data_IF_441381037212
#
_entry.id   IF_441381037212
#
_cell.length_a   1.000
_cell.length_b   1.000
_cell.length_c   1.000
_cell.angle_alpha   90.00
_cell.angle_beta   90.00
_cell.angle_gamma   90.00
#
_symmetry.space_group_name_H-M   'P 1'
#
loop_
_entity.id
_entity.type
_entity.pdbx_description
1 polymer ?
#
# COMPACT_ATOMS: atom_id res chain seq x y z
N UNK A 1 22.99 -8.69 23.79
CA UNK A 1 23.58 -9.33 23.16
C UNK A 1 24.18 -8.92 21.62
N UNK A 2 25.84 -9.67 21.40
CA UNK A 2 26.24 -8.39 20.00
C UNK A 2 25.69 -9.17 19.23
N UNK A 3 25.46 -8.93 17.88
CA UNK A 3 24.96 -9.31 16.58
C UNK A 3 25.45 -8.72 15.53
N UNK A 4 25.54 -9.74 14.53
CA UNK A 4 26.30 -9.17 13.08
C UNK A 4 24.96 -8.99 12.10
N UNK A 5 24.82 -7.85 11.88
CA UNK A 5 23.79 -8.17 10.09
C UNK A 5 24.46 -7.97 9.03
N UNK A 6 24.51 -8.17 8.29
CA UNK A 6 24.44 -7.81 6.71
C UNK A 6 23.59 -6.88 6.31
N UNK A 7 24.31 -5.96 6.08
CA UNK A 7 23.50 -4.57 5.62
C UNK A 7 23.78 -3.97 4.10
N UNK A 8 23.16 -3.63 3.35
CA UNK A 8 23.52 -2.75 2.10
C UNK A 8 24.23 -1.09 2.43
N UNK A 9 25.48 -1.41 1.41
CA UNK A 9 25.99 0.09 1.85
C UNK A 9 25.22 1.39 1.77
N UNK A 10 24.42 1.41 1.06
CA UNK A 10 23.62 2.76 1.09
C UNK A 10 22.82 2.76 2.10
N UNK A 11 22.00 1.69 2.75
CA UNK A 11 21.35 1.45 4.45
C UNK A 11 22.25 1.69 5.43
N UNK A 12 23.73 1.23 5.37
CA UNK A 12 25.04 1.79 6.61
C UNK A 12 24.72 3.19 6.21
N UNK A 13 25.04 3.85 5.25
CA UNK A 13 25.30 5.29 4.75
C UNK A 13 24.01 6.32 5.71
N UNK A 14 22.63 6.00 5.13
CA UNK A 14 21.09 6.26 5.83
C UNK A 14 21.99 6.32 7.15
N UNK A 15 21.84 4.93 7.84
CA UNK A 15 22.01 5.47 9.22
C UNK A 15 22.58 6.05 9.97
N UNK A 16 23.66 6.11 9.11
CA UNK A 16 25.19 7.14 9.22
C UNK A 16 24.70 8.73 9.33
N UNK A 17 24.30 9.20 8.38
CA UNK A 17 23.65 10.13 8.21
C UNK A 17 22.88 10.35 9.33
N UNK A 18 22.06 9.59 9.74
CA UNK A 18 21.00 9.96 10.74
C UNK A 18 21.53 9.92 11.67
N UNK A 19 22.49 9.11 12.08
CA UNK A 19 23.08 9.43 13.64
C UNK A 19 23.84 10.59 13.52
N UNK A 20 24.26 10.90 12.74
CA UNK A 20 25.30 12.45 12.87
C UNK A 20 24.13 13.38 12.99
N UNK A 21 22.75 13.38 12.29
CA UNK A 21 21.65 14.72 12.70
C UNK A 21 21.35 14.70 13.57
N UNK A 22 21.25 13.20 14.22
CA UNK A 22 20.24 12.98 15.75
C UNK A 22 21.75 13.24 17.11
N UNK A 23 22.36 13.47 16.41
CA UNK A 23 23.65 13.47 17.69
C UNK A 23 23.72 12.56 18.69
N UNK A 24 23.14 11.01 17.87
CA UNK A 24 22.80 10.35 18.56
C UNK A 24 23.96 8.90 17.93
N UNK A 25 24.27 8.12 19.06
CA UNK A 25 25.45 7.20 18.51
C UNK A 25 24.54 6.04 17.59
N UNK A 26 25.36 5.18 16.66
CA UNK A 26 24.69 4.36 15.73
C UNK A 26 23.95 3.02 15.89
N UNK A 27 24.51 3.00 16.99
CA UNK A 27 23.62 1.42 17.72
C UNK A 27 22.27 1.57 18.40
N UNK A 28 22.31 3.08 19.12
CA UNK A 28 21.08 3.54 19.48
C UNK A 28 19.94 3.50 18.70
N UNK A 29 20.63 4.31 17.38
CA UNK A 29 19.68 5.06 16.38
C UNK A 29 18.82 3.19 15.43
N UNK A 30 19.86 2.25 15.55
CA UNK A 30 20.03 0.83 14.70
C UNK A 30 18.58 0.11 15.62
N UNK A 31 18.78 0.22 17.06
CA UNK A 31 17.96 -0.10 18.07
C UNK A 31 16.67 0.60 17.79
N UNK A 32 16.43 1.85 17.81
CA UNK A 32 15.02 2.07 18.00
C UNK A 32 14.33 2.37 16.61
N UNK A 33 14.99 1.76 15.45
CA UNK A 33 14.53 1.73 14.08
C UNK A 33 13.77 -0.02 14.14
N UNK A 34 14.75 -0.80 14.59
CA UNK A 34 14.44 -2.18 14.77
C UNK A 34 13.33 -2.34 15.60
N UNK A 35 12.99 -1.83 17.48
CA UNK A 35 12.11 -1.48 17.68
C UNK A 35 10.92 -1.18 16.94
N UNK A 36 11.24 -0.01 16.72
CA UNK A 36 9.81 0.43 15.37
C UNK A 36 9.11 -0.66 14.51
N UNK A 37 10.34 -1.06 13.72
CA UNK A 37 9.76 -2.35 12.81
C UNK A 37 9.79 -3.15 13.51
N UNK A 38 9.55 -3.94 14.93
CA UNK A 38 9.08 -4.67 15.37
C UNK A 38 7.76 -4.34 15.79
N UNK A 39 7.20 -3.50 16.49
CA UNK A 39 6.12 -2.72 17.26
C UNK A 39 4.84 -2.46 16.07
N UNK A 40 5.34 -2.24 15.00
CA UNK A 40 4.94 -1.70 14.09
C UNK A 40 3.55 -2.73 13.69
N UNK A 41 2.36 -2.99 13.54
CA UNK A 41 1.10 -3.83 12.69
C UNK A 41 2.60 -4.43 12.25
N UNK A 42 2.65 -5.92 12.18
CA UNK A 42 2.94 -7.19 11.16
C UNK A 42 1.99 -6.01 9.82
N UNK A 43 2.76 -5.74 9.01
CA UNK A 43 2.19 -5.03 7.89
C UNK A 43 1.20 -5.67 7.68
N UNK A 44 -0.25 -5.71 8.09
CA UNK A 44 -1.40 -5.89 7.17
C UNK A 44 -0.67 -4.87 5.62
N UNK A 45 -0.37 -6.57 4.61
CA UNK A 45 0.18 -6.31 3.92
C UNK A 45 -1.38 -5.41 2.96
N UNK A 46 -0.89 -4.10 2.73
CA UNK A 46 -2.04 -3.28 2.47
C UNK A 46 -2.97 -4.25 1.60
N UNK A 47 -3.69 -4.90 2.33
CA UNK A 47 -4.30 -6.21 1.00
C UNK A 47 -4.11 -5.85 -0.20
N UNK A 48 -2.86 -6.84 -0.91
CA UNK A 48 -2.24 -6.35 -2.22
C UNK A 48 -3.36 -5.61 -3.44
N UNK A 49 -4.20 -4.44 -3.48
CA UNK A 49 -5.11 -4.24 -3.99
C UNK A 49 -5.28 -5.25 -5.23
N UNK A 50 -6.12 -6.66 -5.10
CA UNK A 50 -5.81 -7.63 -5.85
C UNK A 50 -5.38 -7.45 -7.21
N UNK A 51 -4.51 -7.14 -8.05
CA UNK A 51 -4.60 -6.80 -9.59
C UNK A 51 -5.93 -7.19 -9.86
N UNK A 52 -6.65 -6.51 -10.66
CA UNK A 52 -8.30 -7.62 -11.07
C UNK A 52 -7.79 -8.29 -11.70
N UNK A 53 -8.16 -9.27 -11.87
CA UNK A 53 -7.79 -10.49 -12.95
C UNK A 53 -8.24 -10.62 -14.17
N UNK A 54 -8.18 -9.23 -15.22
CA UNK A 54 -8.66 -9.21 -16.73
C UNK A 54 -8.30 -11.28 -17.57
N UNK A 55 -9.50 -11.89 -17.67
CA UNK A 55 -9.58 -12.32 -18.29
C UNK A 55 -10.46 -12.40 -20.06
N UNK A 56 -9.38 -12.98 -20.65
CA UNK A 56 -10.28 -13.18 -21.98
C UNK A 56 -10.75 -14.63 -22.17
N UNK A 57 -12.70 -14.23 -22.17
CA UNK A 57 -13.01 -15.04 -22.65
C UNK A 57 -13.79 -15.49 -23.81
N UNK A 58 -13.79 -16.78 -24.51
CA UNK A 58 -14.32 -17.76 -25.61
C UNK A 58 -14.59 -16.69 -26.11
N UNK A 59 -15.73 -15.96 -25.93
CA UNK A 59 -16.07 -14.93 -27.06
C UNK A 59 -15.37 -13.76 -27.34
N UNK A 60 -14.15 -14.02 -26.59
CA UNK A 60 -13.01 -12.70 -27.29
C UNK A 60 -13.22 -11.51 -26.17
N UNK A 61 -14.23 -11.50 -25.22
CA UNK A 61 -14.56 -10.20 -24.48
C UNK A 61 -13.84 -10.43 -23.09
N UNK A 62 -13.17 -9.65 -22.88
CA UNK A 62 -11.93 -9.21 -21.65
C UNK A 62 -13.33 -9.18 -20.58
N UNK A 63 -13.38 -9.83 -19.25
CA UNK A 63 -13.70 -9.65 -18.34
C UNK A 63 -12.51 -9.65 -16.84
N UNK A 64 -12.98 -8.24 -16.12
CA UNK A 64 -12.62 -7.87 -15.07
C UNK A 64 -13.08 -8.52 -13.77
N UNK A 65 -12.16 -9.72 -13.03
CA UNK A 65 -12.56 -10.15 -11.78
C UNK A 65 -12.36 -9.70 -10.79
N UNK A 66 -13.18 -8.93 -10.13
CA UNK A 66 -13.55 -8.78 -8.97
C UNK A 66 -12.94 -10.01 -7.40
N UNK A 67 -12.87 -9.12 -6.27
CA UNK A 67 -12.48 -9.96 -5.40
C UNK A 67 -14.04 -10.91 -4.89
N UNK A 68 -13.52 -11.89 -4.48
CA UNK A 68 -14.71 -13.14 -4.30
C UNK A 68 -15.70 -12.12 -2.81
N UNK A 69 -15.16 -11.25 -2.33
CA UNK A 69 -15.69 -10.83 -0.89
C UNK A 69 -16.36 -9.04 -1.36
N UNK A 70 -15.97 -8.85 -2.64
CA UNK A 70 -16.17 -6.99 -3.22
C UNK A 70 -17.54 -6.81 -2.22
N UNK A 71 -17.55 -5.67 -1.75
CA UNK A 71 -19.00 -5.12 -1.38
C UNK A 71 -20.22 -5.34 -2.38
N UNK A 72 -19.73 -5.23 -3.91
CA UNK A 72 -20.92 -4.81 -4.75
C UNK A 72 -21.71 -5.95 -4.69
N UNK A 73 -21.36 -7.07 -4.56
CA UNK A 73 -21.63 -8.42 -4.18
C UNK A 73 -23.02 -8.26 -3.87
N UNK A 74 -23.49 -7.45 -2.63
CA UNK A 74 -24.62 -7.54 -1.57
C UNK A 74 -25.38 -6.10 -2.02
N UNK A 75 -24.76 -5.12 -2.97
CA UNK A 75 -25.60 -3.92 -3.05
C UNK A 75 -26.61 -4.60 -3.82
N UNK A 76 -27.76 -3.73 -3.64
CA UNK A 76 -29.23 -3.51 -4.85
C UNK A 76 -28.67 -2.70 -5.79
N UNK A 77 -29.33 -3.08 -7.29
CA UNK A 77 -28.95 -2.15 -8.38
C UNK A 77 -29.49 -0.83 -8.04
N UNK A 78 -30.10 -0.20 -7.69
CA UNK A 78 -29.88 0.92 -7.08
C UNK A 78 -28.43 1.81 -6.29
N UNK A 79 -28.50 0.91 -5.30
CA UNK A 79 -27.16 1.14 -4.83
C UNK A 79 -25.79 0.80 -5.85
N UNK A 80 -25.90 -0.35 -6.45
CA UNK A 80 -24.60 -0.21 -7.77
C UNK A 80 -24.61 1.17 -8.67
N UNK A 81 -26.01 1.60 -8.99
CA UNK A 81 -26.06 2.73 -9.68
C UNK A 81 -25.38 4.11 -8.83
N UNK A 82 -25.74 4.19 -8.01
CA UNK A 82 -25.26 5.49 -6.76
C UNK A 82 -23.73 5.66 -6.81
N UNK A 83 -23.31 4.15 -6.79
CA UNK A 83 -21.79 3.96 -6.51
C UNK A 83 -20.90 4.35 -7.67
N UNK A 84 -21.53 3.85 -8.94
CA UNK A 84 -20.99 3.91 -10.23
C UNK A 84 -20.72 5.66 -10.49
N UNK A 85 -22.00 6.13 -10.21
CA UNK A 85 -22.24 8.06 -10.49
C UNK A 85 -21.47 8.40 -9.56
N UNK A 86 -20.84 8.23 -8.43
CA UNK A 86 -20.02 8.77 -6.98
C UNK A 86 -18.55 8.30 -7.97
N UNK A 87 -18.41 7.19 -8.17
CA UNK A 87 -16.78 6.72 -9.09
C UNK A 87 -16.85 7.83 -9.96
N UNK A 88 -17.79 7.89 -11.06
CA UNK A 88 -17.68 8.83 -12.34
C UNK A 88 -17.40 10.50 -11.80
N UNK A 89 -18.44 10.47 -10.87
CA UNK A 89 -17.92 11.90 -10.62
C UNK A 89 -16.53 12.79 -9.71
N UNK A 90 -15.90 11.50 -9.09
CA UNK A 90 -14.55 11.87 -8.59
C UNK A 90 -13.93 11.63 -9.44
N UNK A 91 -13.81 10.83 -10.93
CA UNK A 91 -12.58 10.83 -11.57
C UNK A 91 -12.93 11.96 -12.40
N UNK A 92 -14.03 12.33 -12.74
CA UNK A 92 -14.06 13.46 -13.28
C UNK A 92 -13.50 14.81 -12.67
N UNK A 93 -13.40 15.14 -11.50
CA UNK A 93 -13.18 16.26 -10.44
C UNK A 93 -11.50 15.93 -9.75
N UNK A 94 -11.29 14.97 -10.79
CA UNK A 94 -9.56 14.48 -10.61
C UNK A 94 -9.20 15.05 -11.42
N UNK A 95 -9.82 14.57 -12.75
CA UNK A 95 -9.15 14.94 -13.73
C UNK A 95 -8.87 16.54 -14.30
N UNK A 96 -10.01 17.24 -13.51
CA UNK A 96 -10.06 18.47 -13.60
C UNK A 96 -8.82 19.32 -12.80
N UNK A 97 -8.28 18.22 -11.99
CA UNK A 97 -7.17 18.65 -10.66
C UNK A 97 -7.97 19.45 -9.86
N UNK A 98 -9.30 18.99 -9.21
CA UNK A 98 -9.57 19.53 -8.17
C UNK A 98 -9.40 17.71 -7.27
N UNK A 99 -8.13 17.76 -6.51
CA UNK A 99 -7.73 16.39 -5.61
C UNK A 99 -8.33 17.46 -4.44
N UNK A 100 -9.32 17.06 -3.98
CA UNK A 100 -9.78 17.37 -2.12
C UNK A 100 -8.78 16.35 -1.59
#
# INVERSE_FOLDING_TARGET
MKTTFDLPPDLVRALKLRAVHEGRKLKDVAADLLERGLAGPETDAKPKLAQPKIEIQSNGLPVVRCAANAPAKRMTADELLALEREALAQEDLQRLGHAL
#
